data_IF_286163857627
#
_entry.id   IF_286163857627
#
_cell.length_a   1.000
_cell.length_b   1.000
_cell.length_c   1.000
_cell.angle_alpha   90.00
_cell.angle_beta   90.00
_cell.angle_gamma   90.00
#
_symmetry.space_group_name_H-M   'P 1'
#
loop_
_entity.id
_entity.type
_entity.pdbx_description
1 polymer ?
#
# COMPACT_ATOMS: atom_id res chain seq x y z
N UNK A 1 -12.94 11.03 7.89
CA UNK A 1 -11.19 11.66 7.58
C UNK A 1 -10.39 10.99 6.68
N UNK A 2 -9.28 12.11 6.48
CA UNK A 2 -8.22 11.76 5.06
C UNK A 2 -7.08 11.27 5.86
N UNK A 3 -7.19 9.82 5.01
CA UNK A 3 -6.22 8.89 4.83
C UNK A 3 -4.85 9.54 5.11
N UNK A 4 -3.94 9.60 5.58
CA UNK A 4 -2.72 10.71 5.85
C UNK A 4 -1.81 9.22 5.03
N UNK A 5 -1.32 9.87 3.81
CA UNK A 5 -0.77 9.06 2.72
C UNK A 5 0.60 8.37 3.47
N UNK A 6 1.49 7.31 3.17
CA UNK A 6 2.82 6.73 4.30
C UNK A 6 3.70 7.47 3.65
N UNK A 7 4.50 8.16 4.63
CA UNK A 7 5.48 8.85 4.11
C UNK A 7 7.02 7.81 3.51
N UNK A 8 7.64 8.34 3.17
CA UNK A 8 8.89 7.11 2.34
C UNK A 8 9.68 6.80 3.23
N UNK A 9 10.17 7.87 4.19
CA UNK A 9 11.50 7.53 5.45
C UNK A 9 10.89 6.31 6.29
N UNK A 10 9.33 5.85 6.20
CA UNK A 10 9.12 5.22 6.77
C UNK A 10 8.81 3.58 6.58
N UNK A 11 8.66 3.73 5.26
CA UNK A 11 8.72 2.50 4.34
C UNK A 11 9.98 1.95 4.11
N UNK A 12 11.09 3.21 3.93
CA UNK A 12 12.15 2.30 3.99
C UNK A 12 13.24 1.81 5.08
N UNK A 13 12.27 1.33 6.05
CA UNK A 13 12.57 1.14 7.36
C UNK A 13 11.78 -0.40 7.42
N UNK A 14 10.98 -0.95 6.77
CA UNK A 14 10.93 -2.14 6.80
C UNK A 14 11.75 -3.22 5.92
N UNK A 15 11.80 -4.39 6.39
CA UNK A 15 12.88 -5.47 5.51
C UNK A 15 11.84 -5.53 4.33
N UNK A 16 12.76 -6.58 3.50
CA UNK A 16 12.04 -7.03 2.57
C UNK A 16 11.07 -8.07 2.98
N UNK A 17 10.58 -9.24 3.86
CA UNK A 17 9.92 -9.67 4.06
C UNK A 17 8.45 -8.82 4.86
N UNK A 18 9.13 -7.81 5.66
CA UNK A 18 7.89 -7.07 6.09
C UNK A 18 6.93 -6.26 4.45
N UNK A 19 7.89 -5.43 3.75
CA UNK A 19 7.06 -4.93 2.62
C UNK A 19 6.67 -5.62 1.82
N UNK A 20 6.81 -7.19 1.79
CA UNK A 20 5.79 -8.12 1.05
C UNK A 20 4.74 -8.36 0.96
N UNK A 21 4.64 -8.28 3.18
CA UNK A 21 3.69 -9.13 3.76
C UNK A 21 2.43 -7.25 3.84
N UNK A 22 2.91 -6.22 4.15
CA UNK A 22 2.01 -5.04 4.27
C UNK A 22 2.07 -4.68 2.85
N UNK A 23 2.27 -4.89 1.50
CA UNK A 23 1.96 -4.87 0.46
C UNK A 23 0.94 -6.26 -0.07
N UNK A 24 0.83 -7.09 0.26
CA UNK A 24 -0.21 -7.84 0.64
C UNK A 24 -1.57 -7.73 0.96
N UNK A 25 -1.14 -6.81 2.23
CA UNK A 25 -2.29 -6.64 3.19
C UNK A 25 -2.65 -5.37 2.85
N UNK A 26 -2.24 -3.89 1.92
CA UNK A 26 -2.34 -3.08 1.11
C UNK A 26 -3.19 -3.66 0.23
N UNK A 27 -2.83 -4.64 -0.19
CA UNK A 27 -4.04 -5.07 -1.73
C UNK A 27 -5.26 -5.86 -1.44
N UNK A 28 -5.45 -6.56 -0.43
CA UNK A 28 -6.68 -7.21 0.16
C UNK A 28 -7.39 -5.69 1.00
N UNK A 29 -6.94 -4.78 1.70
CA UNK A 29 -7.59 -3.49 2.21
C UNK A 29 -8.36 -2.85 0.96
N UNK A 30 -7.90 -2.39 -0.45
CA UNK A 30 -8.08 -1.96 -1.28
C UNK A 30 -9.20 -2.80 -2.22
N UNK A 31 -8.98 -4.22 -1.99
CA UNK A 31 -10.16 -4.79 -2.76
C UNK A 31 -11.43 -5.12 -1.85
N UNK A 32 -11.26 -5.36 -0.39
CA UNK A 32 -12.36 -4.69 0.52
C UNK A 32 -13.29 -3.26 -0.04
N UNK A 33 -12.05 -2.30 0.45
CA UNK A 33 -12.75 -0.94 0.19
C UNK A 33 -13.68 -0.74 -1.58
N UNK A 34 -13.39 -1.26 -2.06
CA UNK A 34 -13.52 -1.60 -3.85
C UNK A 34 -15.06 -2.14 -3.57
N UNK A 35 -15.00 -3.32 -2.79
CA UNK A 35 -16.16 -4.16 -2.56
C UNK A 35 -17.23 -2.93 -1.47
N UNK A 36 -17.12 -2.75 -0.49
CA UNK A 36 -17.84 -1.69 -0.41
C UNK A 36 -18.17 -0.56 -0.90
N UNK A 37 -17.52 -0.24 -1.22
CA UNK A 37 -18.31 1.50 -2.38
C UNK A 37 -19.21 1.06 -3.79
N UNK A 38 -18.83 -0.55 -4.24
CA UNK A 38 -19.43 -1.28 -5.12
C UNK A 38 -21.05 -1.34 -4.28
N UNK A 39 -21.00 -1.84 -2.70
CA UNK A 39 -22.33 -2.32 -2.06
C UNK A 39 -22.69 -1.41 -2.04
N UNK A 40 -22.48 0.03 -2.30
CA UNK A 40 -22.64 1.24 -1.56
C UNK A 40 -22.67 1.11 -0.14
N UNK A 41 -22.34 0.35 0.47
CA UNK A 41 -21.86 0.63 2.00
C UNK A 41 -20.65 1.70 2.03
N UNK A 42 -20.20 2.19 1.41
CA UNK A 42 -19.26 3.48 1.59
C UNK A 42 -19.08 4.29 0.16
N UNK A 43 -18.54 5.17 0.89
CA UNK A 43 -18.65 7.00 -0.74
C UNK A 43 -17.24 7.32 -0.60
N UNK A 44 -16.04 6.60 0.43
CA UNK A 44 -14.90 6.89 0.66
C UNK A 44 -13.67 6.81 -0.77
N UNK A 45 -13.89 6.92 -1.45
CA UNK A 45 -13.06 6.65 -2.66
C UNK A 45 -11.79 7.49 -2.83
N UNK A 46 -11.85 8.63 -2.12
CA UNK A 46 -10.44 8.96 -1.79
C UNK A 46 -9.54 8.17 -1.12
N UNK A 47 -10.51 7.17 0.07
CA UNK A 47 -9.01 5.98 1.07
C UNK A 47 -8.67 5.29 -0.17
N UNK A 48 -9.49 4.70 -1.02
CA UNK A 48 -8.72 4.02 -2.14
C UNK A 48 -7.71 4.86 -2.85
N UNK A 49 -7.93 5.86 -3.28
CA UNK A 49 -6.56 6.75 -4.11
C UNK A 49 -5.26 6.55 -2.99
N UNK A 50 -5.59 7.07 -1.50
CA UNK A 50 -4.73 6.97 -0.55
C UNK A 50 -3.64 6.12 -0.91
N UNK A 51 -4.69 4.67 -0.62
CA UNK A 51 -3.85 3.47 -0.18
C UNK A 51 -3.36 2.96 -1.74
N UNK A 52 -3.59 3.23 -2.72
CA UNK A 52 -3.14 2.44 -3.89
C UNK A 52 -1.90 3.48 -3.84
N UNK A 53 -1.83 4.60 -3.57
CA UNK A 53 0.18 5.43 -3.78
C UNK A 53 0.97 4.94 -2.49
N UNK A 54 0.01 4.31 -1.90
CA UNK A 54 0.79 3.94 -0.33
C UNK A 54 1.76 2.53 -0.84
N UNK A 55 0.80 1.53 -1.78
CA UNK A 55 1.10 0.70 -2.31
C UNK A 55 1.74 0.88 -3.39
N UNK A 56 1.62 1.52 -4.18
CA UNK A 56 2.60 1.62 -4.90
C UNK A 56 4.22 2.26 -4.68
N UNK A 57 4.28 2.91 -3.34
CA UNK A 57 5.86 3.09 -3.04
C UNK A 57 6.16 1.98 -2.00
N UNK A 58 5.37 0.88 -1.54
CA UNK A 58 6.04 -0.10 -0.82
C UNK A 58 6.36 -0.87 -2.09
N UNK A 59 5.73 -1.09 -3.35
CA UNK A 59 6.35 -2.10 -4.13
C UNK A 59 7.71 -1.26 -4.73
N UNK A 60 8.06 0.23 -5.46
CA UNK A 60 8.84 0.45 -5.24
C UNK A 60 10.13 0.33 -4.45
N UNK A 61 10.18 0.31 -3.16
CA UNK A 61 10.68 0.00 -2.17
C UNK A 61 11.44 -1.16 -2.10
N UNK A 62 10.05 -1.97 -2.29
CA UNK A 62 10.59 -3.31 -2.51
C UNK A 62 11.76 -4.13 -3.69
N UNK A 63 11.10 -3.02 -4.51
CA UNK A 63 11.98 -3.83 -5.83
C UNK A 63 13.13 -2.67 -6.09
N UNK A 64 13.31 -1.92 -5.52
CA UNK A 64 14.95 -1.27 -5.15
C UNK A 64 15.68 -2.18 -4.06
N UNK A 65 15.03 -2.36 -3.05
CA UNK A 65 16.14 -3.89 -2.21
C UNK A 65 16.26 -4.97 -2.94
N UNK A 66 14.97 -5.74 -3.06
CA UNK A 66 15.47 -7.07 -3.72
C UNK A 66 16.86 -6.44 -5.18
N UNK A 67 16.55 -5.77 -5.63
CA UNK A 67 17.29 -5.22 -7.22
C UNK A 67 19.15 -4.86 -6.04
N UNK A 68 19.15 -4.55 -5.21
CA UNK A 68 20.35 -4.86 -4.05
C UNK A 68 20.85 -5.98 -3.68
N UNK A 69 19.95 -6.76 -2.94
CA UNK A 69 20.18 -8.09 -3.16
C UNK A 69 20.68 -9.03 -4.28
N UNK A 70 20.66 -8.70 -5.70
CA UNK A 70 20.78 -9.12 -6.68
C UNK A 70 22.27 -8.59 -7.17
N UNK A 71 22.92 -7.56 -6.76
CA UNK A 71 24.31 -7.18 -7.19
C UNK A 71 24.89 -7.11 -6.31
#
# INVERSE_FOLDING_TARGET
MRHKIMKIVDIRKYTTAELAKESTKLREEIADLRRRVHMGEATNVRQIRAKRKDLARMLTVLSEQLAKENV
#
